data_IF_403243351054
#
_entry.id   IF_403243351054
#
_cell.length_a   1.000
_cell.length_b   1.000
_cell.length_c   1.000
_cell.angle_alpha   90.00
_cell.angle_beta   90.00
_cell.angle_gamma   90.00
#
_symmetry.space_group_name_H-M   'P 1'
#
loop_
_entity.id
_entity.type
_entity.pdbx_description
1 polymer ?
#
# COMPACT_ATOMS: atom_id res chain seq x y z
N UNK A 1 0.10 16.32 7.37
CA UNK A 1 0.34 15.05 7.43
C UNK A 1 -1.12 14.95 8.81
N UNK A 2 -2.30 14.67 8.76
CA UNK A 2 -3.28 13.81 9.56
C UNK A 2 -2.76 12.96 10.65
N UNK A 3 -2.87 13.31 12.05
CA UNK A 3 -2.63 12.61 13.29
C UNK A 3 -2.99 11.23 12.74
N UNK A 4 -2.25 9.92 12.97
CA UNK A 4 -2.91 8.90 12.94
C UNK A 4 -3.60 8.53 14.04
N UNK A 5 -5.08 7.71 14.37
CA UNK A 5 -5.47 7.63 15.53
C UNK A 5 -4.48 6.41 16.45
N UNK A 6 -4.59 7.01 17.89
CA UNK A 6 -3.22 6.25 19.09
C UNK A 6 -3.85 4.58 18.78
N UNK A 7 -4.68 3.85 18.62
CA UNK A 7 -5.32 2.56 18.16
C UNK A 7 -3.68 2.28 17.33
N UNK A 8 -3.28 2.79 16.45
CA UNK A 8 -2.51 2.50 15.52
C UNK A 8 -1.21 2.25 15.84
N UNK A 9 -0.52 3.49 17.10
CA UNK A 9 0.59 3.17 17.88
C UNK A 9 0.66 1.57 18.20
N UNK A 10 0.00 1.29 19.03
CA UNK A 10 -0.23 0.02 19.90
C UNK A 10 0.06 -1.43 18.35
N UNK A 11 -0.87 -1.45 17.64
CA UNK A 11 -0.43 -2.64 16.98
C UNK A 11 0.80 -1.96 15.87
N UNK A 12 1.90 -1.14 16.05
CA UNK A 12 2.99 -1.04 15.49
C UNK A 12 3.13 -0.87 13.74
N UNK A 13 2.12 -0.31 13.54
CA UNK A 13 0.80 -0.35 11.84
C UNK A 13 1.67 1.30 11.77
N UNK A 14 2.88 1.26 11.58
CA UNK A 14 3.30 2.75 11.56
C UNK A 14 3.08 3.11 9.39
N UNK A 15 2.54 1.73 9.21
CA UNK A 15 2.24 2.29 7.75
C UNK A 15 1.31 1.71 6.77
N UNK A 16 0.73 2.94 6.01
CA UNK A 16 -0.39 2.46 5.50
C UNK A 16 -0.80 1.16 5.11
N UNK A 17 0.02 0.95 3.98
CA UNK A 17 -0.57 -0.48 3.30
C UNK A 17 -0.09 -1.70 4.47
N UNK A 18 0.39 -1.64 5.40
CA UNK A 18 -0.15 -2.71 6.41
C UNK A 18 -1.45 -2.86 7.06
N UNK A 19 -1.92 -1.57 7.18
CA UNK A 19 -3.59 -1.19 8.20
C UNK A 19 -4.21 -2.04 6.98
N UNK A 20 -4.22 -1.64 5.49
CA UNK A 20 -4.50 -2.06 4.54
C UNK A 20 -4.76 -3.32 4.34
N UNK A 21 -3.76 -4.10 4.48
CA UNK A 21 -3.17 -5.27 4.18
C UNK A 21 -4.35 -6.10 5.42
N UNK A 22 -4.26 -5.75 6.42
CA UNK A 22 -4.50 -6.19 7.67
C UNK A 22 -6.38 -5.99 7.92
N UNK A 23 -6.97 -4.93 7.18
CA UNK A 23 -8.23 -4.85 7.44
C UNK A 23 -8.92 -5.41 6.39
N UNK A 24 -7.93 -5.32 5.13
CA UNK A 24 -8.52 -6.69 3.77
C UNK A 24 -8.78 -8.13 3.99
N UNK A 25 -7.45 -8.16 4.62
CA UNK A 25 -7.26 -9.75 5.54
C UNK A 25 -8.79 -10.13 6.18
N UNK A 26 -9.19 -9.65 7.52
CA UNK A 26 -10.16 -9.48 8.18
C UNK A 26 -11.23 -9.45 7.56
N UNK A 27 -11.63 -8.47 6.44
CA UNK A 27 -13.37 -8.34 5.83
C UNK A 27 -12.93 -9.87 4.83
N UNK A 28 -11.82 -10.21 4.11
CA UNK A 28 -11.97 -10.93 3.36
C UNK A 28 -11.85 -12.59 4.08
N UNK A 29 -11.48 -12.84 5.48
CA UNK A 29 -11.87 -14.07 6.08
C UNK A 29 -13.19 -13.81 6.70
N UNK A 30 -13.79 -12.68 6.85
CA UNK A 30 -15.22 -12.51 7.43
C UNK A 30 -16.46 -12.85 5.95
N UNK A 31 -16.33 -12.56 5.08
CA UNK A 31 -16.72 -12.63 3.65
C UNK A 31 -16.62 -13.82 3.32
N UNK A 32 -16.11 -15.18 3.74
CA UNK A 32 -15.77 -16.71 3.54
C UNK A 32 -17.69 -16.98 4.14
N UNK A 33 -17.09 -16.57 5.68
CA UNK A 33 -18.45 -17.17 6.29
C UNK A 33 -19.97 -16.41 6.65
N UNK A 34 -19.59 -14.97 6.27
CA UNK A 34 -20.86 -14.26 6.51
C UNK A 34 -21.37 -14.05 4.83
N UNK A 35 -22.69 -14.51 4.90
CA UNK A 35 -23.48 -14.31 3.75
C UNK A 35 -24.16 -12.87 3.72
N UNK A 36 -24.05 -12.12 3.70
CA UNK A 36 -24.35 -10.70 3.70
C UNK A 36 -25.94 -10.14 2.79
N UNK A 37 -27.49 -10.63 3.42
CA UNK A 37 -28.03 -10.15 2.33
C UNK A 37 -28.26 -8.93 1.76
N UNK A 38 -28.25 -9.03 0.43
CA UNK A 38 -27.92 -7.68 -0.49
C UNK A 38 -26.83 -6.94 -1.03
N UNK A 39 -25.44 -7.89 -0.80
CA UNK A 39 -24.33 -7.68 -1.07
C UNK A 39 -23.89 -9.15 -1.52
N UNK A 40 -23.20 -8.39 -2.76
CA UNK A 40 -22.89 -10.04 -3.69
C UNK A 40 -21.64 -10.12 -2.77
N UNK A 41 -21.36 -11.17 -2.08
CA UNK A 41 -19.50 -11.25 -1.31
C UNK A 41 -18.55 -11.63 -2.27
N UNK A 42 -18.96 -12.41 -3.27
CA UNK A 42 -17.96 -12.70 -4.43
C UNK A 42 -17.37 -11.60 -4.84
N UNK A 43 -18.16 -10.13 -5.07
CA UNK A 43 -17.67 -8.78 -5.46
C UNK A 43 -16.58 -7.99 -4.13
N UNK A 44 -17.03 -8.42 -3.15
CA UNK A 44 -16.23 -8.14 -1.54
C UNK A 44 -14.93 -8.64 -1.55
N UNK A 45 -14.87 -10.18 -1.71
CA UNK A 45 -13.99 -11.19 -1.77
C UNK A 45 -12.72 -10.21 -3.11
N UNK A 46 -13.37 -10.12 -4.08
CA UNK A 46 -12.45 -9.96 -5.22
C UNK A 46 -11.96 -8.19 -4.98
N UNK A 47 -12.73 -7.30 -4.60
CA UNK A 47 -12.34 -5.72 -3.41
C UNK A 47 -10.79 -6.04 -3.06
N UNK A 48 -11.03 -7.25 -1.71
CA UNK A 48 -10.30 -7.66 -0.55
C UNK A 48 -9.06 -8.02 -1.18
N UNK A 49 -9.39 -8.93 -2.10
CA UNK A 49 -7.92 -9.47 -2.60
C UNK A 49 -7.06 -9.01 -3.36
N UNK A 50 -7.78 -7.76 -4.58
CA UNK A 50 -7.05 -6.82 -4.72
C UNK A 50 -6.27 -5.90 -3.72
N UNK A 51 -7.21 -5.12 -2.79
CA UNK A 51 -6.41 -4.53 -2.06
C UNK A 51 -4.93 -5.26 -0.92
N UNK A 52 -5.23 -6.55 -0.74
CA UNK A 52 -3.91 -7.29 -0.59
C UNK A 52 -3.03 -7.50 -1.58
N UNK A 53 -3.19 -7.55 -2.99
CA UNK A 53 -2.45 -7.40 -3.43
C UNK A 53 -1.67 -6.19 -3.91
N UNK A 54 -1.95 -5.40 -3.59
CA UNK A 54 -1.60 -3.63 -3.88
C UNK A 54 -0.89 -3.53 -2.42
N UNK A 55 -1.61 -4.06 -1.34
CA UNK A 55 -0.65 -3.72 -0.15
C UNK A 55 0.72 -4.44 0.16
N UNK A 56 0.61 -6.00 -0.40
CA UNK A 56 1.66 -6.74 -0.47
C UNK A 56 2.70 -6.02 -1.67
N UNK A 57 2.58 -5.71 -2.70
CA UNK A 57 3.06 -5.21 -3.76
C UNK A 57 4.27 -4.06 -3.39
N UNK A 58 3.36 -2.85 -2.85
CA UNK A 58 3.95 -1.97 -2.11
C UNK A 58 4.75 -2.20 -1.04
N UNK A 59 4.12 -2.98 0.25
CA UNK A 59 5.42 -3.57 1.10
C UNK A 59 6.53 -4.34 0.57
N UNK A 60 6.84 -4.98 -0.27
CA UNK A 60 7.93 -5.73 -1.64
C UNK A 60 8.75 -4.21 -1.77
N UNK A 61 8.07 -3.73 -2.80
CA UNK A 61 8.96 -2.43 -3.25
C UNK A 61 9.19 -1.97 -2.13
N UNK A 62 8.97 -1.13 -0.89
CA UNK A 62 9.53 -0.70 0.06
C UNK A 62 10.74 -1.60 0.81
N UNK A 63 10.41 -2.61 0.88
CA UNK A 63 11.52 -3.45 1.16
C UNK A 63 12.66 -4.02 0.38
N UNK A 64 12.51 -3.78 -0.82
CA UNK A 64 13.60 -3.58 -1.94
C UNK A 64 14.31 -2.28 -1.82
N UNK A 65 13.60 -1.17 -1.90
CA UNK A 65 14.32 0.01 -1.95
C UNK A 65 15.15 0.49 -0.31
N UNK A 66 14.60 -0.66 0.34
CA UNK A 66 15.16 -0.39 1.59
C UNK A 66 16.33 -0.71 1.55
N UNK A 67 16.46 -2.31 1.18
CA UNK A 67 17.98 -2.99 0.84
C UNK A 67 18.78 -2.35 -0.07
N UNK A 68 18.13 -1.47 -1.03
CA UNK A 68 19.44 -0.93 -1.93
C UNK A 68 19.69 0.06 -1.51
N UNK A 69 19.29 0.71 -0.40
CA UNK A 69 19.69 2.23 -0.25
C UNK A 69 20.72 1.53 1.13
N UNK A 70 20.60 0.97 1.60
CA UNK A 70 21.46 0.18 2.82
C UNK A 70 22.64 -0.61 2.04
N UNK A 71 22.67 -1.02 0.92
CA UNK A 71 23.74 -1.80 0.11
C UNK A 71 24.39 -0.68 -0.73
N UNK A 72 24.18 0.33 -1.03
CA UNK A 72 24.80 1.92 -1.44
C UNK A 72 25.10 2.56 -0.53
N UNK A 73 24.70 2.54 0.41
CA UNK A 73 24.94 3.16 1.70
C UNK A 73 26.56 2.87 2.71
N UNK A 74 26.08 1.24 2.45
CA UNK A 74 27.17 0.28 3.04
C UNK A 74 28.58 0.50 2.16
N UNK A 75 28.64 0.25 1.20
CA UNK A 75 29.26 0.61 -0.12
C UNK A 75 30.08 2.00 0.20
N UNK A 76 29.19 3.00 0.40
CA UNK A 76 29.94 4.41 0.01
C UNK A 76 30.72 4.57 1.04
N UNK A 77 30.32 4.21 2.75
CA UNK A 77 30.91 4.42 4.07
C UNK A 77 32.52 3.78 3.53
N UNK A 78 32.16 2.52 2.95
CA UNK A 78 33.47 1.28 3.41
C UNK A 78 35.02 2.79 2.05
N UNK A 79 34.39 3.52 1.31
CA UNK A 79 35.15 4.38 0.03
C UNK A 79 35.71 5.64 0.75
N UNK A 80 35.17 5.86 1.91
CA UNK A 80 35.53 7.37 2.26
C UNK A 80 34.88 8.64 1.89
N UNK A 81 33.74 7.95 1.05
CA UNK A 81 33.42 9.76 0.03
C UNK A 81 32.15 10.14 1.03
N UNK A 82 32.29 11.31 0.57
CA UNK A 82 31.73 12.24 1.29
C UNK A 82 29.70 11.99 1.02
N UNK A 83 28.93 11.74 1.70
CA UNK A 83 27.63 11.38 1.35
C UNK A 83 26.84 12.49 1.02
N UNK A 84 26.95 13.12 -0.09
CA UNK A 84 26.29 14.06 -1.12
C UNK A 84 24.75 13.35 -1.55
N UNK A 85 24.07 12.68 -0.86
CA UNK A 85 23.17 11.58 -1.11
C UNK A 85 21.68 12.37 -0.93
N UNK A 86 21.60 13.86 -1.37
CA UNK A 86 20.37 15.28 -1.53
C UNK A 86 20.13 14.53 -2.72
N UNK A 87 20.27 14.52 -3.76
CA UNK A 87 19.70 14.72 -4.96
C UNK A 87 19.16 12.86 -5.07
N UNK A 88 18.80 11.92 -4.75
CA UNK A 88 18.19 10.52 -4.67
C UNK A 88 16.89 10.84 -3.76
N UNK A 89 16.98 11.96 -3.53
CA UNK A 89 15.77 12.18 -2.42
C UNK A 89 14.26 13.08 -3.60
N UNK A 90 14.81 13.59 -4.69
CA UNK A 90 14.27 13.93 -5.44
C UNK A 90 12.83 12.81 -6.09
N UNK A 91 13.88 10.99 -6.40
CA UNK A 91 13.21 10.45 -6.94
C UNK A 91 12.32 9.42 -6.63
N UNK A 92 12.46 9.40 -5.56
CA UNK A 92 12.03 8.59 -4.65
C UNK A 92 10.12 9.02 -3.96
N UNK A 93 10.45 10.19 -4.10
CA UNK A 93 9.00 11.16 -3.96
C UNK A 93 8.29 11.31 -5.15
N UNK A 94 9.14 11.01 -6.20
CA UNK A 94 8.39 11.18 -7.71
C UNK A 94 7.80 9.27 -7.37
N UNK A 95 8.71 8.44 -7.86
CA UNK A 95 8.28 7.32 -7.91
C UNK A 95 6.89 6.87 -6.54
N UNK A 96 7.23 7.10 -5.75
CA UNK A 96 5.96 7.28 -4.75
C UNK A 96 4.69 7.93 -4.85
N UNK A 97 4.67 9.07 -5.49
CA UNK A 97 3.23 10.18 -6.23
C UNK A 97 2.98 9.25 -7.70
N UNK A 98 3.91 8.64 -8.23
CA UNK A 98 3.10 7.98 -9.59
C UNK A 98 2.36 6.74 -9.20
N UNK A 99 2.62 5.93 -8.21
CA UNK A 99 2.75 4.65 -7.42
C UNK A 99 1.01 4.93 -6.52
N UNK A 100 1.00 5.99 -6.08
CA UNK A 100 -0.26 6.42 -5.29
C UNK A 100 -1.10 7.19 -6.73
N UNK A 101 -0.70 7.78 -7.87
CA UNK A 101 -1.51 8.40 -8.83
C UNK A 101 -2.45 7.41 -9.44
N UNK A 102 -1.51 6.39 -10.06
CA UNK A 102 -1.73 5.02 -10.54
C UNK A 102 -3.47 4.20 -9.35
N UNK A 103 -2.94 4.30 -9.02
CA UNK A 103 -3.78 3.81 -6.81
C UNK A 103 -5.40 4.42 -7.06
N UNK A 104 -4.94 5.55 -7.28
CA UNK A 104 -6.14 6.17 -7.15
C UNK A 104 -7.15 6.56 -8.82
N UNK A 105 -6.60 6.29 -9.70
CA UNK A 105 -6.66 6.25 -11.32
C UNK A 105 -7.72 4.54 -11.15
N UNK A 106 -6.91 3.61 -10.41
CA UNK A 106 -7.82 2.27 -10.24
C UNK A 106 -8.95 2.34 -9.44
N UNK A 107 -8.80 2.86 -8.48
CA UNK A 107 -10.13 3.29 -7.26
C UNK A 107 -11.45 3.84 -8.50
N UNK A 108 -10.71 5.39 -9.35
CA UNK A 108 -12.33 5.75 -9.43
C UNK A 108 -12.31 5.65 -11.05
N UNK A 109 -12.05 4.72 -11.59
CA UNK A 109 -12.32 3.72 -12.81
C UNK A 109 -12.96 2.92 -12.31
N UNK A 110 -13.00 1.89 -10.90
CA UNK A 110 -13.70 1.12 -9.99
C UNK A 110 -15.01 1.35 -9.90
N UNK A 111 -14.97 2.86 -9.34
CA UNK A 111 -16.18 3.32 -8.46
C UNK A 111 -16.84 3.81 -9.73
N UNK A 112 -16.63 4.37 -11.44
CA UNK A 112 -17.40 4.32 -12.19
C UNK A 112 -17.47 2.90 -13.05
N UNK A 113 -17.04 2.25 -12.79
CA UNK A 113 -17.68 1.03 -13.37
C UNK A 113 -18.17 0.40 -12.77
N UNK A 114 -18.82 0.26 -11.40
CA UNK A 114 -20.10 0.16 -10.39
C UNK A 114 -21.03 0.79 -10.21
N UNK A 115 -21.05 1.93 -10.53
CA UNK A 115 -21.87 3.07 -10.89
C UNK A 115 -22.99 2.70 -12.22
N UNK A 116 -22.19 2.30 -13.51
CA UNK A 116 -22.72 1.58 -14.72
C UNK A 116 -23.21 0.22 -14.46
N UNK A 117 -22.47 -0.23 -13.43
CA UNK A 117 -23.16 -2.05 -13.43
C UNK A 117 -24.44 -2.02 -12.37
N UNK A 118 -25.08 -1.09 -11.69
CA UNK A 118 -26.16 -1.17 -10.68
C UNK A 118 -27.62 -0.36 -11.58
N UNK A 119 -26.89 -0.08 -13.00
CA UNK A 119 -28.30 0.80 -13.68
C UNK A 119 -28.83 -0.75 -14.47
#
# INVERSE_FOLDING_TARGET
MGEFPELFKNLKINNYYKYLLYLSGIVFILSLFLDIKNIDVNYVRYVCFWIIIVALGTWIFESAISNINRSIYEHCIRKNYPSSMDGKHGYYKIVRWLVFFSFTIQIIVWIITFIVLIK
#
